data_IF_144513822265
#
_entry.id   IF_144513822265
#
_cell.length_a   1.000
_cell.length_b   1.000
_cell.length_c   1.000
_cell.angle_alpha   90.00
_cell.angle_beta   90.00
_cell.angle_gamma   90.00
#
_symmetry.space_group_name_H-M   'P 1'
#
loop_
_entity.id
_entity.type
_entity.pdbx_description
1 polymer ?
#
# COMPACT_ATOMS: atom_id res chain seq x y z
N UNK A 1 8.62 -0.85 4.89
CA UNK A 1 8.93 -0.39 3.55
C UNK A 1 7.05 -0.18 2.95
N UNK A 2 6.87 -1.05 2.19
CA UNK A 2 5.15 -1.73 1.94
C UNK A 2 4.31 -1.24 3.29
N UNK A 3 4.87 -1.94 4.28
CA UNK A 3 3.95 -2.03 5.45
C UNK A 3 3.53 -0.44 6.11
N UNK A 4 4.37 0.32 6.26
CA UNK A 4 4.54 1.43 7.11
C UNK A 4 3.90 2.71 5.69
N UNK A 5 4.07 2.38 4.70
CA UNK A 5 3.21 2.77 3.45
C UNK A 5 1.89 2.64 3.60
N UNK A 6 1.27 1.41 3.25
CA UNK A 6 0.12 1.19 4.06
C UNK A 6 -0.30 2.04 5.21
N UNK A 7 0.05 2.13 6.48
CA UNK A 7 -0.23 2.68 7.99
C UNK A 7 -0.09 4.38 7.58
N UNK A 8 0.35 4.32 6.58
CA UNK A 8 0.46 5.54 6.86
C UNK A 8 -0.53 6.60 5.88
N UNK A 9 -1.00 5.60 4.71
CA UNK A 9 -1.77 5.70 3.37
C UNK A 9 -3.47 5.43 4.34
N UNK A 10 -3.53 4.48 5.60
CA UNK A 10 -4.74 4.52 6.33
C UNK A 10 -5.12 5.86 6.98
N UNK A 11 -3.60 6.40 7.98
CA UNK A 11 -3.91 7.28 8.91
C UNK A 11 -3.93 8.63 8.11
N UNK A 12 -3.53 8.38 7.16
CA UNK A 12 -4.31 10.44 5.92
C UNK A 12 -5.74 9.80 5.83
N UNK A 13 -6.21 8.90 5.39
CA UNK A 13 -7.52 8.17 5.00
C UNK A 13 -8.46 8.88 6.49
N UNK A 14 -7.83 8.17 7.59
CA UNK A 14 -8.56 8.75 8.63
C UNK A 14 -8.91 10.14 9.46
N UNK A 15 -8.03 10.77 8.91
CA UNK A 15 -8.00 12.21 8.93
C UNK A 15 -8.75 13.20 8.69
N UNK A 16 -8.63 12.59 6.78
CA UNK A 16 -9.52 13.25 5.87
C UNK A 16 -11.06 13.32 6.22
N UNK A 17 -11.11 11.83 6.78
CA UNK A 17 -12.95 11.44 7.32
C UNK A 17 -13.13 11.73 8.57
N UNK A 18 -11.87 12.32 9.18
CA UNK A 18 -12.14 13.25 10.43
C UNK A 18 -12.69 14.98 10.21
N UNK A 19 -12.03 15.52 9.37
CA UNK A 19 -12.03 16.75 8.79
C UNK A 19 -13.44 16.87 7.62
N UNK A 20 -13.79 15.64 7.50
CA UNK A 20 -15.09 15.85 6.17
C UNK A 20 -16.44 15.17 7.22
N UNK A 21 -16.15 14.82 8.63
CA UNK A 21 -17.33 14.80 9.44
C UNK A 21 -17.37 15.95 10.07
N UNK A 22 -16.34 16.52 10.23
CA UNK A 22 -16.39 18.02 11.35
C UNK A 22 -17.17 18.66 10.68
N UNK A 23 -16.95 18.77 9.31
CA UNK A 23 -17.60 20.24 7.80
C UNK A 23 -18.93 19.93 7.88
N UNK A 24 -19.11 18.72 7.62
CA UNK A 24 -20.55 18.01 7.74
C UNK A 24 -21.78 18.10 8.81
N UNK A 25 -21.14 18.01 10.27
CA UNK A 25 -21.36 18.47 11.37
C UNK A 25 -21.51 19.66 11.80
N UNK A 26 -21.16 20.57 11.41
CA UNK A 26 -20.88 22.19 10.91
C UNK A 26 -21.99 22.71 10.36
N UNK A 27 -22.27 22.12 9.19
CA UNK A 27 -22.99 22.06 8.14
C UNK A 27 -24.84 21.91 8.80
N UNK A 28 -24.91 20.76 9.20
CA UNK A 28 -25.82 20.34 10.07
C UNK A 28 -26.35 21.16 10.99
N UNK A 29 -25.68 21.88 11.60
CA UNK A 29 -25.61 22.86 12.79
C UNK A 29 -26.37 24.26 12.38
N UNK A 30 -25.66 24.99 11.60
CA UNK A 30 -26.17 25.96 10.68
C UNK A 30 -27.48 25.37 10.12
N UNK A 31 -27.90 24.00 8.82
CA UNK A 31 -29.27 23.44 8.77
C UNK A 31 -30.13 22.94 9.99
N UNK A 32 -29.76 22.67 10.91
CA UNK A 32 -30.92 23.01 12.42
C UNK A 32 -30.98 24.16 12.66
N UNK A 33 -29.98 25.55 12.92
CA UNK A 33 -30.57 26.42 12.96
C UNK A 33 -31.53 27.58 12.14
N UNK A 34 -31.17 27.28 11.24
CA UNK A 34 -31.82 27.56 9.95
C UNK A 34 -33.30 26.45 10.22
N UNK A 35 -33.41 25.53 9.90
CA UNK A 35 -34.77 24.79 10.47
C UNK A 35 -35.11 25.38 11.11
N UNK A 36 -34.65 25.52 12.50
CA UNK A 36 -35.94 25.73 13.71
C UNK A 36 -36.23 27.37 12.92
N UNK A 37 -35.31 27.94 12.69
CA UNK A 37 -36.47 29.53 12.22
C UNK A 37 -37.23 29.24 11.25
N UNK A 38 -37.62 28.26 10.02
CA UNK A 38 -37.84 28.10 9.00
C UNK A 38 -39.42 26.94 9.63
N UNK A 39 -38.95 26.43 10.62
CA UNK A 39 -39.84 26.24 11.48
C UNK A 39 -41.14 26.75 12.26
N UNK A 40 -40.21 27.78 12.75
CA UNK A 40 -41.58 29.43 13.23
C UNK A 40 -41.96 30.17 12.58
N UNK A 41 -41.26 30.09 11.30
CA UNK A 41 -41.84 30.72 10.00
C UNK A 41 -42.89 30.15 9.56
N UNK A 42 -43.06 28.79 9.22
CA UNK A 42 -43.87 27.81 8.82
C UNK A 42 -45.30 27.64 9.98
N UNK A 43 -45.33 28.02 11.32
CA UNK A 43 -46.31 27.86 12.11
C UNK A 43 -46.92 29.42 11.87
N UNK A 44 -46.36 30.45 10.87
CA UNK A 44 -47.16 31.85 10.87
C UNK A 44 -47.67 31.69 9.39
N UNK A 45 -46.94 30.81 8.61
CA UNK A 45 -47.27 30.55 7.34
C UNK A 45 -48.78 29.66 7.36
N UNK A 46 -48.90 28.45 8.40
CA UNK A 46 -49.78 27.66 8.92
C UNK A 46 -51.06 28.92 9.34
N UNK A 47 -51.00 29.67 10.02
CA UNK A 47 -51.48 30.65 10.67
C UNK A 47 -52.22 31.51 9.45
N UNK A 48 -51.62 31.82 8.57
CA UNK A 48 -51.70 32.69 7.63
C UNK A 48 -53.11 32.01 6.52
N UNK A 49 -52.13 30.72 6.34
CA UNK A 49 -53.27 30.03 5.35
C UNK A 49 -54.89 29.98 5.96
N UNK A 50 -54.64 29.53 7.28
CA UNK A 50 -56.16 29.29 7.56
C UNK A 50 -56.92 30.99 7.38
N UNK A 51 -56.44 31.64 8.06
CA UNK A 51 -56.79 32.85 7.96
C UNK A 51 -57.33 33.67 6.32
N UNK A 52 -56.37 33.20 5.26
CA UNK A 52 -56.43 33.28 4.06
C UNK A 52 -57.37 32.13 3.60
N UNK A 53 -57.80 31.11 4.25
CA UNK A 53 -59.28 30.38 4.14
C UNK A 53 -60.92 30.50 4.66
N UNK A 54 -60.58 31.34 5.67
CA UNK A 54 -61.69 32.13 6.24
C UNK A 54 -62.49 32.86 5.41
N UNK A 55 -60.94 34.17 5.10
CA UNK A 55 -61.61 34.88 4.46
C UNK A 55 -61.83 35.11 2.48
N UNK A 56 -61.55 33.79 2.16
CA UNK A 56 -61.61 33.19 0.87
C UNK A 56 -63.26 32.89 1.48
N UNK A 57 -63.27 32.14 2.41
CA UNK A 57 -64.83 31.14 2.75
C UNK A 57 -65.93 32.61 2.99
N UNK A 58 -65.91 33.83 3.41
CA UNK A 58 -66.25 34.61 3.87
C UNK A 58 -66.79 35.14 2.00
N UNK A 59 -65.59 35.61 1.65
CA UNK A 59 -66.07 36.26 0.08
C UNK A 59 -66.77 34.96 -0.79
N UNK A 60 -66.64 33.81 -0.68
CA UNK A 60 -67.28 32.66 -1.75
C UNK A 60 -68.53 32.96 -0.84
N UNK A 61 -69.12 33.57 -0.06
CA UNK A 61 -70.22 33.12 0.67
C UNK A 61 -71.41 34.50 0.20
N UNK A 62 -70.64 35.19 0.26
CA UNK A 62 -71.08 37.20 -0.26
C UNK A 62 -71.02 37.34 -1.82
N UNK A 63 -70.48 36.19 -2.57
CA UNK A 63 -70.36 36.36 -3.90
C UNK A 63 -71.48 35.12 -4.32
N UNK A 64 -71.83 34.23 -3.54
CA UNK A 64 -72.96 33.35 -4.04
C UNK A 64 -74.19 33.71 -3.58
N UNK A 65 -74.57 34.90 -2.52
CA UNK A 65 -75.55 35.65 -2.25
C UNK A 65 -75.70 36.62 -3.23
N UNK A 66 -74.75 37.28 -3.87
CA UNK A 66 -74.66 38.32 -4.65
C UNK A 66 -75.02 37.68 -6.10
N UNK A 67 -74.73 36.40 -6.27
CA UNK A 67 -75.04 35.64 -7.52
C UNK A 67 -76.78 35.86 -7.40
N UNK A 68 -77.32 35.11 -6.53
CA UNK A 68 -78.67 34.99 -6.19
C UNK A 68 -79.29 36.11 -6.59
N UNK A 69 -79.18 36.87 -5.91
CA UNK A 69 -79.64 38.46 -5.88
C UNK A 69 -79.52 38.65 -7.47
N UNK A 70 -78.52 38.44 -7.90
CA UNK A 70 -78.20 38.93 -9.75
C UNK A 70 -79.04 38.01 -10.37
N UNK A 71 -79.34 37.16 -10.37
CA UNK A 71 -80.04 35.98 -10.70
C UNK A 71 -81.90 36.25 -10.43
N UNK A 72 -82.50 36.99 -9.69
CA UNK A 72 -83.09 37.17 -8.96
C UNK A 72 -83.76 38.36 -9.89
N UNK A 73 -82.88 39.36 -9.87
CA UNK A 73 -83.15 40.39 -11.30
C UNK A 73 -82.75 40.55 -12.25
N UNK A 74 -82.39 39.47 -12.89
CA UNK A 74 -82.52 39.10 -14.07
C UNK A 74 -83.62 38.23 -14.83
N UNK A 75 -84.33 37.75 -13.64
CA UNK A 75 -85.54 37.00 -13.65
C UNK A 75 -86.74 37.95 -14.16
N UNK A 76 -86.08 39.37 -14.03
CA UNK A 76 -87.53 40.37 -13.74
C UNK A 76 -87.23 41.28 -15.07
N UNK A 77 -87.74 41.55 -16.12
CA UNK A 77 -87.48 42.00 -17.38
C UNK A 77 -87.47 43.37 -16.83
N UNK A 78 -86.35 44.24 -16.99
CA UNK A 78 -85.67 45.55 -17.04
C UNK A 78 -86.64 46.39 -17.41
N UNK A 79 -87.96 47.41 -16.97
CA UNK A 79 -88.44 48.24 -17.88
C UNK A 79 -88.31 49.70 -17.29
N UNK A 80 -87.59 50.09 -16.60
CA UNK A 80 -86.86 51.23 -16.31
C UNK A 80 -85.49 51.34 -15.74
N UNK A 81 -84.86 52.53 -16.46
CA UNK A 81 -83.52 52.49 -16.06
C UNK A 81 -82.62 52.41 -14.78
N UNK A 82 -83.85 53.00 -13.92
CA UNK A 82 -82.98 52.71 -12.46
C UNK A 82 -82.78 50.98 -11.84
N UNK A 83 -83.63 50.26 -12.75
CA UNK A 83 -83.54 49.00 -12.20
C UNK A 83 -82.62 48.66 -13.63
N UNK A 84 -82.03 49.09 -13.91
CA UNK A 84 -80.96 48.56 -15.39
C UNK A 84 -79.78 49.13 -14.67
N UNK A 85 -79.46 49.92 -14.16
CA UNK A 85 -78.50 50.71 -13.12
C UNK A 85 -78.54 49.67 -12.10
N UNK A 86 -79.15 49.07 -11.31
CA UNK A 86 -79.42 47.89 -10.09
C UNK A 86 -78.30 46.89 -10.69
N UNK A 87 -78.90 46.72 -11.41
CA UNK A 87 -78.80 44.80 -12.20
C UNK A 87 -76.97 45.49 -12.92
N UNK A 88 -76.78 46.41 -13.27
CA UNK A 88 -75.02 46.44 -13.52
C UNK A 88 -74.16 46.60 -12.45
N UNK A 89 -74.99 47.68 -11.68
CA UNK A 89 -73.96 47.84 -10.22
C UNK A 89 -73.80 46.13 -9.18
N UNK A 90 -74.77 45.48 -8.97
CA UNK A 90 -74.77 43.72 -9.03
C UNK A 90 -73.53 43.13 -9.90
N UNK A 91 -73.62 43.66 -11.06
CA UNK A 91 -72.63 42.38 -11.85
C UNK A 91 -71.40 43.13 -11.91
N UNK A 92 -71.44 44.17 -11.80
CA UNK A 92 -69.98 44.44 -11.15
C UNK A 92 -69.43 44.50 -10.03
N UNK A 93 -70.34 44.36 -9.05
CA UNK A 93 -69.64 43.62 -7.49
C UNK A 93 -69.69 42.38 -7.36
N UNK A 94 -70.74 41.25 -8.10
CA UNK A 94 -69.72 39.70 -8.36
C UNK A 94 -69.04 39.72 -9.26
N UNK A 95 -67.97 41.03 -10.58
CA UNK A 95 -67.36 40.54 -10.96
C UNK A 95 -66.11 40.96 -10.17
N UNK A 96 -66.13 41.61 -8.79
CA UNK A 96 -65.19 42.31 -8.08
C UNK A 96 -64.95 41.16 -6.85
N UNK A 97 -65.98 40.79 -6.66
CA UNK A 97 -65.79 39.18 -5.49
C UNK A 97 -65.61 38.27 -5.88
N UNK A 98 -65.11 37.91 -7.44
CA UNK A 98 -65.11 36.83 -8.56
C UNK A 98 -63.14 36.88 -8.85
N UNK A 99 -62.89 38.11 -8.57
CA UNK A 99 -61.77 38.85 -8.85
C UNK A 99 -60.69 38.71 -7.58
N UNK A 100 -61.73 39.25 -5.95
CA UNK A 100 -61.37 38.95 -4.90
C UNK A 100 -60.92 37.49 -4.91
N UNK A 101 -61.84 36.66 -5.03
CA UNK A 101 -61.49 35.48 -4.30
C UNK A 101 -60.54 34.53 -5.01
N UNK A 102 -60.54 34.83 -6.78
CA UNK A 102 -59.17 34.41 -7.36
C UNK A 102 -57.74 34.83 -6.95
N UNK A 103 -57.50 35.98 -6.36
CA UNK A 103 -56.43 36.75 -5.51
C UNK A 103 -55.98 35.97 -4.47
N UNK A 104 -57.30 35.74 -3.45
CA UNK A 104 -57.24 34.88 -2.38
C UNK A 104 -56.61 33.67 -2.42
N UNK A 105 -57.37 32.91 -3.64
CA UNK A 105 -57.12 31.48 -4.12
C UNK A 105 -54.92 31.49 -4.26
N UNK A 106 -54.61 32.48 -5.24
CA UNK A 106 -53.41 32.75 -5.86
C UNK A 106 -52.29 32.63 -4.28
N UNK A 107 -52.81 33.57 -3.30
CA UNK A 107 -52.09 33.98 -2.16
C UNK A 107 -51.71 32.39 -0.98
N UNK A 108 -52.95 32.11 -1.34
CA UNK A 108 -52.73 30.39 -0.41
C UNK A 108 -52.15 29.90 -1.41
N UNK A 109 -51.90 29.35 -2.49
CA UNK A 109 -51.75 28.74 -3.22
C UNK A 109 -49.76 29.22 -2.87
N UNK A 110 -49.66 30.59 -3.28
CA UNK A 110 -47.93 30.54 -2.98
C UNK A 110 -47.96 29.97 -1.15
N UNK A 111 -48.41 30.36 -0.12
CA UNK A 111 -48.15 30.23 0.70
C UNK A 111 -47.91 28.54 1.17
N UNK A 112 -48.58 27.68 0.47
CA UNK A 112 -48.29 26.56 0.65
C UNK A 112 -47.19 25.80 0.08
N UNK A 113 -46.96 26.38 -1.22
CA UNK A 113 -45.55 26.11 -1.86
C UNK A 113 -44.64 26.22 -0.89
N UNK A 114 -44.74 27.43 -0.25
CA UNK A 114 -43.58 28.24 0.91
C UNK A 114 -43.52 26.95 1.97
N UNK A 115 -44.65 26.43 2.54
CA UNK A 115 -44.30 25.47 3.78
C UNK A 115 -43.92 23.95 2.87
N UNK A 116 -44.23 23.77 1.41
CA UNK A 116 -43.99 22.56 1.01
C UNK A 116 -42.26 22.63 0.69
N UNK A 117 -41.70 23.45 0.75
CA UNK A 117 -40.12 23.50 0.45
C UNK A 117 -39.51 23.67 1.79
N UNK A 118 -40.03 24.28 2.93
CA UNK A 118 -39.16 24.04 3.99
C UNK A 118 -39.35 22.40 4.48
N UNK A 119 -40.52 22.04 4.40
CA UNK A 119 -41.02 20.41 4.31
C UNK A 119 -39.56 19.64 3.83
N UNK A 120 -39.47 19.71 2.70
CA UNK A 120 -38.35 19.35 1.35
C UNK A 120 -36.88 19.70 2.20
N UNK A 121 -36.80 21.29 2.90
CA UNK A 121 -35.45 21.09 3.56
C UNK A 121 -35.03 19.83 4.81
N UNK A 122 -36.33 20.17 5.41
CA UNK A 122 -36.59 19.38 6.52
C UNK A 122 -36.01 17.55 6.15
N UNK A 123 -36.50 17.01 5.22
CA UNK A 123 -35.75 15.68 4.80
C UNK A 123 -34.55 15.76 4.11
N UNK A 124 -34.31 16.72 3.80
CA UNK A 124 -32.58 16.78 3.09
C UNK A 124 -31.28 16.66 4.60
N UNK A 125 -31.98 17.62 5.22
CA UNK A 125 -31.26 17.44 6.91
C UNK A 125 -31.24 16.03 7.21
N UNK A 126 -32.75 15.22 7.32
CA UNK A 126 -32.59 13.74 8.19
C UNK A 126 -31.63 13.27 7.20
N UNK A 127 -31.99 13.12 6.09
CA UNK A 127 -30.95 12.60 4.85
C UNK A 127 -29.11 12.77 5.51
N UNK A 128 -28.91 14.17 5.29
CA UNK A 128 -27.54 14.19 5.80
C UNK A 128 -26.68 14.00 7.12
N UNK A 129 -28.01 14.25 8.19
CA UNK A 129 -27.77 13.22 9.39
C UNK A 129 -27.41 11.41 9.89
N UNK A 130 -28.28 11.29 8.67
CA UNK A 130 -28.51 9.61 8.04
C UNK A 130 -26.84 9.10 7.61
N UNK A 131 -26.25 9.85 6.77
CA UNK A 131 -25.18 9.73 6.03
C UNK A 131 -23.82 10.28 6.99
N UNK A 132 -23.87 10.93 8.09
CA UNK A 132 -23.21 11.65 9.25
C UNK A 132 -22.74 10.11 9.88
N UNK A 133 -24.09 9.71 10.42
CA UNK A 133 -23.98 8.28 11.21
C UNK A 133 -23.08 7.00 10.54
N UNK A 134 -23.68 6.83 9.37
CA UNK A 134 -22.67 5.95 8.37
C UNK A 134 -21.31 6.13 7.90
N UNK A 135 -20.85 7.31 7.87
CA UNK A 135 -19.60 7.84 8.04
C UNK A 135 -18.92 7.79 9.31
N UNK A 136 -19.54 7.65 10.48
CA UNK A 136 -19.25 7.49 11.76
C UNK A 136 -19.01 6.37 12.24
N UNK A 137 -19.71 5.48 11.96
CA UNK A 137 -19.85 3.61 11.46
C UNK A 137 -18.44 3.23 11.33
N UNK A 138 -18.15 3.81 9.28
CA UNK A 138 -17.09 3.34 8.48
C UNK A 138 -15.86 3.93 9.14
N UNK A 139 -15.56 5.07 9.68
CA UNK A 139 -14.99 5.58 10.71
C UNK A 139 -14.41 5.18 11.65
N UNK A 140 -15.48 4.16 12.65
CA UNK A 140 -14.91 3.50 13.83
C UNK A 140 -14.50 2.10 13.15
N UNK A 141 -14.94 1.56 12.18
CA UNK A 141 -14.40 0.05 11.53
C UNK A 141 -12.83 0.72 11.27
N UNK A 142 -12.20 1.81 10.49
CA UNK A 142 -11.62 1.65 9.69
C UNK A 142 -10.02 2.23 11.18
N UNK A 143 -10.84 2.56 12.57
CA UNK A 143 -9.69 2.91 13.48
C UNK A 143 -9.56 1.57 14.41
N UNK A 144 -10.57 0.20 14.30
CA UNK A 144 -10.33 -0.57 14.35
C UNK A 144 -9.70 -1.32 14.02
N UNK A 145 -9.46 -1.68 12.47
CA UNK A 145 -8.56 -2.27 11.74
C UNK A 145 -6.87 -1.67 12.33
N UNK A 146 -7.15 0.06 11.97
CA UNK A 146 -6.09 0.45 11.92
C UNK A 146 -5.22 0.12 13.25
N UNK A 147 -5.37 -0.17 14.63
CA UNK A 147 -5.37 -0.69 16.19
C UNK A 147 -4.65 -1.88 15.82
N UNK A 148 -5.51 -3.07 15.07
CA UNK A 148 -5.12 -3.96 15.17
C UNK A 148 -3.64 -4.30 14.38
N UNK A 149 -3.60 -3.64 13.36
CA UNK A 149 -2.58 -3.16 12.49
C UNK A 149 -0.94 -3.12 13.14
N UNK A 150 -1.50 -2.10 14.09
CA UNK A 150 -0.43 -1.25 15.24
C UNK A 150 -0.06 -2.26 16.32
N UNK A 151 -0.88 -3.18 16.44
CA UNK A 151 -0.51 -4.62 17.80
C UNK A 151 0.31 -5.62 16.68
N UNK A 152 -0.48 -6.11 15.60
CA UNK A 152 1.02 -6.80 14.74
C UNK A 152 2.10 -6.16 14.08
N UNK A 153 1.88 -4.79 14.35
CA UNK A 153 3.56 -4.49 14.18
C UNK A 153 4.38 -4.76 15.33
N UNK A 154 3.82 -4.24 16.38
CA UNK A 154 4.48 -4.26 17.80
C UNK A 154 4.91 -5.83 18.22
N UNK A 155 3.79 -6.72 17.88
CA UNK A 155 4.55 -7.97 18.02
C UNK A 155 5.61 -8.24 17.18
N UNK A 156 5.15 -8.18 15.79
CA UNK A 156 6.76 -8.90 14.67
C UNK A 156 7.80 -7.41 15.01
N UNK A 157 7.63 -6.66 15.44
CA UNK A 157 8.96 -5.68 16.11
C UNK A 157 9.61 -6.73 17.39
N UNK A 158 8.82 -7.02 18.69
CA UNK A 158 9.13 -7.52 19.53
C UNK A 158 10.09 -9.03 19.26
N UNK A 159 9.05 -9.86 17.87
CA UNK A 159 9.50 -10.92 17.86
C UNK A 159 11.31 -10.92 17.43
N UNK A 160 11.44 -9.73 16.43
CA UNK A 160 12.56 -9.14 15.01
C UNK A 160 13.58 -8.91 16.72
N UNK A 161 13.02 -7.99 17.50
CA UNK A 161 14.04 -8.03 18.80
C UNK A 161 14.61 -9.22 19.45
N UNK A 162 13.60 -10.11 20.29
CA UNK A 162 13.65 -11.12 20.29
C UNK A 162 15.23 -12.12 19.62
N UNK A 163 14.80 -12.31 18.36
CA UNK A 163 15.98 -12.81 17.27
C UNK A 163 17.01 -12.36 17.30
N UNK A 164 17.00 -10.67 17.35
CA UNK A 164 18.32 -10.40 17.10
C UNK A 164 19.17 -10.21 18.37
N UNK A 165 18.62 -10.26 19.44
CA UNK A 165 18.88 -10.52 21.09
C UNK A 165 19.66 -11.98 20.84
N UNK A 166 18.95 -12.93 20.44
CA UNK A 166 19.32 -14.33 20.30
C UNK A 166 20.73 -14.25 19.41
N UNK A 167 20.77 -13.51 17.96
CA UNK A 167 21.86 -13.54 17.28
C UNK A 167 23.18 -12.64 18.36
N UNK A 168 22.75 -11.52 18.60
CA UNK A 168 23.47 -10.77 19.33
C UNK A 168 24.34 -11.91 21.12
N UNK A 169 23.83 -12.64 21.42
CA UNK A 169 24.34 -12.98 22.52
C UNK A 169 24.52 -15.26 21.81
N UNK A 170 24.71 -14.81 20.41
CA UNK A 170 24.65 -16.58 20.07
C UNK A 170 25.51 -17.09 20.91
N UNK A 171 25.86 -18.74 20.38
CA UNK A 171 26.65 -19.68 20.93
C UNK A 171 28.22 -19.25 20.73
N UNK A 172 28.57 -18.46 19.96
CA UNK A 172 30.09 -18.11 19.50
C UNK A 172 30.95 -17.35 20.99
N UNK A 173 30.06 -16.61 21.57
CA UNK A 173 30.69 -16.18 23.00
C UNK A 173 30.85 -17.26 24.11
N UNK A 174 29.37 -18.04 24.34
CA UNK A 174 29.95 -19.33 25.04
C UNK A 174 31.16 -20.07 24.43
N UNK A 175 30.93 -20.42 23.22
CA UNK A 175 32.14 -21.28 22.88
C UNK A 175 33.45 -20.88 23.27
N UNK A 176 33.81 -19.18 22.90
CA UNK A 176 34.62 -18.83 22.97
C UNK A 176 35.41 -18.34 24.81
N UNK A 177 34.63 -18.54 25.03
CA UNK A 177 34.89 -18.41 26.63
C UNK A 177 35.51 -20.01 27.60
N UNK A 178 34.61 -20.88 26.85
CA UNK A 178 34.90 -22.20 27.33
C UNK A 178 36.62 -22.53 26.66
N UNK A 179 36.96 -22.29 25.73
CA UNK A 179 38.09 -22.49 25.08
C UNK A 179 38.95 -21.66 25.61
N UNK A 180 38.86 -20.07 26.16
CA UNK A 180 39.63 -19.93 26.85
C UNK A 180 40.07 -20.42 28.37
N UNK A 181 38.85 -20.56 29.10
CA UNK A 181 38.69 -21.28 30.19
C UNK A 181 39.87 -23.29 30.50
N UNK A 182 39.54 -23.65 28.53
CA UNK A 182 40.66 -24.58 28.55
C UNK A 182 42.02 -24.63 28.23
N UNK A 183 41.79 -23.52 27.37
CA UNK A 183 43.62 -22.73 27.27
C UNK A 183 44.34 -22.20 28.67
N UNK A 184 43.93 -21.19 29.51
CA UNK A 184 44.51 -20.63 30.58
C UNK A 184 44.58 -22.19 31.79
N UNK A 185 43.46 -23.31 31.21
CA UNK A 185 44.15 -24.21 32.83
C UNK A 185 45.18 -25.58 32.00
N UNK A 186 45.23 -25.43 30.61
CA UNK A 186 46.45 -25.78 30.26
C UNK A 186 47.65 -25.24 30.24
N UNK A 187 47.34 -23.64 30.36
CA UNK A 187 49.04 -23.28 30.71
C UNK A 187 49.65 -23.12 32.00
N UNK A 188 48.25 -23.23 32.74
CA UNK A 188 48.62 -23.23 34.19
C UNK A 188 49.24 -24.52 34.72
N UNK A 189 48.14 -25.96 33.91
CA UNK A 189 48.82 -27.57 34.13
C UNK A 189 50.61 -27.36 33.79
N UNK A 190 50.46 -26.57 32.66
CA UNK A 190 51.79 -26.40 32.07
C UNK A 190 52.83 -25.73 32.80
N UNK A 191 52.74 -24.49 33.68
CA UNK A 191 53.30 -23.81 34.59
C UNK A 191 53.25 -24.79 35.85
N UNK A 192 52.61 -25.79 36.07
CA UNK A 192 52.54 -26.88 37.65
C UNK A 192 53.58 -27.62 37.34
N UNK A 193 53.26 -28.49 35.97
CA UNK A 193 54.77 -29.28 35.72
C UNK A 193 56.49 -28.55 35.94
N UNK A 194 56.63 -27.34 34.99
CA UNK A 194 57.61 -26.94 35.45
C UNK A 194 58.09 -26.48 36.51
N UNK A 195 57.17 -25.98 37.61
CA UNK A 195 57.41 -25.71 39.00
C UNK A 195 57.78 -27.01 39.92
N UNK A 196 57.71 -28.53 39.34
CA UNK A 196 57.10 -29.79 40.03
C UNK A 196 58.73 -30.82 39.49
N UNK A 197 59.71 -29.90 38.80
CA UNK A 197 61.13 -30.61 38.51
C UNK A 197 62.12 -30.16 38.57
N UNK A 198 63.24 -30.55 39.42
CA UNK A 198 64.23 -30.33 39.67
C UNK A 198 65.09 -30.30 38.60
N UNK A 199 66.63 -30.19 38.68
CA UNK A 199 67.94 -29.62 37.44
C UNK A 199 67.88 -31.13 36.58
N UNK A 200 67.96 -30.65 35.52
CA UNK A 200 68.79 -31.73 34.51
C UNK A 200 69.18 -30.86 33.08
N UNK A 201 70.27 -30.95 32.59
CA UNK A 201 71.14 -30.92 31.43
C UNK A 201 70.17 -30.58 30.44
N UNK A 202 70.36 -29.57 29.87
CA UNK A 202 69.84 -29.34 27.93
C UNK A 202 70.98 -30.57 26.86
N UNK A 203 70.30 -30.93 26.42
CA UNK A 203 70.61 -31.46 25.09
C UNK A 203 69.41 -32.43 24.63
N UNK A 204 69.28 -32.48 23.54
CA UNK A 204 68.59 -33.32 22.51
C UNK A 204 67.07 -33.31 22.46
N UNK A 205 66.63 -32.80 21.49
CA UNK A 205 65.08 -33.48 20.67
C UNK A 205 64.47 -33.09 19.62
N UNK A 206 65.58 -33.30 19.12
CA UNK A 206 65.45 -32.87 17.15
C UNK A 206 65.49 -34.35 16.52
N UNK A 207 64.74 -35.55 17.59
CA UNK A 207 64.56 -37.09 17.22
C UNK A 207 63.36 -37.40 17.66
N UNK A 208 61.77 -36.67 17.54
CA UNK A 208 60.80 -37.64 17.42
C UNK A 208 59.37 -36.14 16.75
N UNK A 209 59.47 -36.58 15.45
CA UNK A 209 58.79 -35.92 14.74
C UNK A 209 58.40 -37.00 13.38
N UNK A 210 57.97 -37.92 14.14
CA UNK A 210 57.79 -38.86 13.01
C UNK A 210 56.18 -39.84 14.08
N UNK A 211 54.90 -39.32 14.09
CA UNK A 211 53.88 -39.94 14.29
C UNK A 211 52.61 -39.13 15.40
N UNK A 212 52.42 -38.19 14.41
CA UNK A 212 50.41 -38.12 15.36
C UNK A 212 49.84 -37.72 13.94
N UNK A 213 49.13 -38.65 13.47
CA UNK A 213 47.98 -37.75 12.33
C UNK A 213 47.11 -37.40 13.64
N UNK A 214 46.36 -36.01 12.97
CA UNK A 214 45.10 -35.96 13.66
C UNK A 214 43.72 -36.97 12.70
N UNK A 215 43.15 -37.05 13.51
CA UNK A 215 41.85 -38.18 12.97
C UNK A 215 41.13 -36.83 12.74
N UNK A 216 40.30 -36.66 11.54
CA UNK A 216 38.95 -35.86 11.16
C UNK A 216 38.05 -35.46 12.38
N UNK A 217 37.06 -35.11 12.52
CA UNK A 217 35.80 -35.01 13.43
C UNK A 217 34.95 -35.68 12.06
N UNK A 218 33.63 -36.23 12.62
CA UNK A 218 32.53 -36.91 11.99
C UNK A 218 31.91 -35.73 11.64
N UNK A 219 30.49 -36.47 10.45
CA UNK A 219 29.62 -35.55 10.13
C UNK A 219 28.34 -35.47 11.32
N UNK A 220 28.22 -34.43 11.53
CA UNK A 220 26.66 -34.46 12.04
C UNK A 220 25.54 -34.98 11.38
N UNK A 221 24.80 -35.71 11.71
CA UNK A 221 23.44 -36.07 11.04
C UNK A 221 22.54 -35.40 12.07
N UNK A 222 22.00 -34.74 11.39
CA UNK A 222 20.39 -33.85 11.82
C UNK A 222 19.57 -33.64 9.90
N UNK A 223 18.77 -33.68 10.22
CA UNK A 223 17.63 -33.14 9.62
C UNK A 223 17.81 -33.21 7.57
N UNK A 224 17.18 -34.38 7.43
CA UNK A 224 16.29 -34.43 6.27
C UNK A 224 15.17 -35.07 6.59
N UNK A 225 13.50 -34.64 7.13
CA UNK A 225 12.56 -34.65 7.06
C UNK A 225 12.25 -34.14 5.46
N UNK A 226 12.30 -35.08 4.96
CA UNK A 226 10.67 -35.47 3.41
C UNK A 226 9.78 -36.45 3.79
N UNK A 227 8.67 -35.58 4.26
CA UNK A 227 7.70 -36.00 3.50
C UNK A 227 7.10 -37.51 3.38
N UNK A 228 7.01 -38.10 4.25
CA UNK A 228 5.99 -39.51 3.64
C UNK A 228 4.31 -39.04 3.72
N UNK A 229 3.73 -39.24 2.66
CA UNK A 229 2.43 -39.34 2.18
C UNK A 229 2.21 -40.17 1.12
N UNK A 230 2.39 -41.36 1.37
CA UNK A 230 1.34 -42.66 0.59
C UNK A 230 0.03 -42.07 0.64
N UNK A 231 -0.65 -42.01 -0.44
CA UNK A 231 -2.10 -42.66 -1.22
C UNK A 231 -2.41 -42.69 -2.66
N UNK A 232 -2.36 -43.80 -3.11
CA UNK A 232 -3.53 -44.02 -3.78
C UNK A 232 -3.26 -43.64 -5.17
N UNK A 233 -3.41 -44.75 -5.76
CA UNK A 233 -3.92 -44.72 -7.34
C UNK A 233 -5.58 -44.85 -7.27
N UNK A 234 -6.15 -44.55 -8.66
CA UNK A 234 -6.76 -45.42 -9.13
C UNK A 234 -6.54 -45.59 -10.51
N UNK A 235 -6.90 -46.68 -11.02
CA UNK A 235 -7.07 -46.81 -12.42
C UNK A 235 -8.27 -45.98 -13.16
N UNK A 236 -8.03 -45.60 -14.26
CA UNK A 236 -8.92 -45.39 -15.54
C UNK A 236 -8.73 -45.95 -16.75
N UNK A 237 -8.79 -46.75 -17.44
CA UNK A 237 -8.61 -47.45 -18.50
C UNK A 237 -9.42 -46.19 -19.54
N UNK A 238 -8.89 -46.13 -21.15
CA UNK A 238 -9.79 -46.18 -22.28
C UNK A 238 -8.64 -45.98 -22.94
N UNK A 239 -8.40 -47.31 -24.08
CA UNK A 239 -8.97 -47.08 -25.82
C UNK A 239 -7.51 -46.67 -26.80
N UNK A 240 -6.24 -47.99 -26.69
CA UNK A 240 -6.63 -47.35 -28.75
C UNK A 240 -5.79 -49.00 -28.97
N UNK A 241 -6.32 -49.95 -29.66
CA UNK A 241 -6.41 -50.51 -30.37
C UNK A 241 -4.67 -50.94 -30.87
N UNK A 242 -4.91 -52.48 -30.92
CA UNK A 242 -3.79 -53.05 -32.01
C UNK A 242 -3.71 -52.76 -33.15
N UNK A 243 -3.04 -53.19 -33.59
CA UNK A 243 -2.12 -53.09 -35.23
C UNK A 243 -0.91 -53.83 -34.91
N UNK A 244 -1.05 -54.95 -35.00
CA UNK A 244 0.23 -55.59 -35.52
C UNK A 244 0.95 -55.46 -36.82
N UNK A 245 1.96 -55.27 -36.90
CA UNK A 245 2.64 -55.43 -38.38
C UNK A 245 4.02 -54.82 -38.76
N UNK A 246 5.08 -55.79 -38.78
CA UNK A 246 6.02 -55.93 -39.67
C UNK A 246 7.10 -55.70 -38.93
N UNK A 247 7.92 -57.02 -39.05
CA UNK A 247 9.44 -57.33 -39.55
C UNK A 247 10.52 -56.43 -39.42
N UNK A 248 11.53 -57.10 -38.70
CA UNK A 248 13.27 -56.90 -38.55
C UNK A 248 13.46 -56.52 -39.86
N UNK A 249 14.24 -55.65 -40.13
CA UNK A 249 15.34 -55.72 -41.39
C UNK A 249 16.31 -54.53 -40.51
N UNK A 250 17.64 -54.96 -39.62
CA UNK A 250 18.63 -53.71 -39.77
C UNK A 250 19.14 -54.02 -40.97
N UNK A 251 19.75 -52.72 -41.47
CA UNK A 251 21.14 -52.31 -42.23
C UNK A 251 21.08 -50.57 -42.09
N UNK A 252 22.32 -49.94 -41.75
CA UNK A 252 21.98 -48.68 -42.33
C UNK A 252 22.02 -47.80 -41.15
N UNK A 253 22.42 -47.24 -40.19
CA UNK A 253 22.06 -45.84 -39.40
C UNK A 253 23.25 -44.87 -39.98
N UNK A 254 23.02 -44.38 -41.48
CA UNK A 254 23.20 -43.13 -41.93
C UNK A 254 22.46 -42.88 -42.67
N UNK A 255 22.26 -40.81 -42.63
CA UNK A 255 21.44 -40.43 -43.25
C UNK A 255 19.72 -40.88 -42.95
N UNK A 256 19.01 -40.26 -42.47
CA UNK A 256 17.81 -38.78 -42.68
C UNK A 256 17.28 -39.07 -41.36
N UNK A 257 17.72 -37.96 -40.79
CA UNK A 257 16.89 -37.20 -39.13
C UNK A 257 15.53 -36.31 -40.63
N UNK A 258 14.46 -36.66 -39.75
CA UNK A 258 13.42 -36.33 -39.83
C UNK A 258 13.44 -34.59 -39.88
N UNK A 259 13.43 -33.89 -40.99
CA UNK A 259 13.83 -32.47 -41.22
C UNK A 259 12.99 -31.58 -40.37
N UNK A 260 11.77 -31.98 -40.12
CA UNK A 260 10.92 -31.11 -38.98
C UNK A 260 11.13 -31.59 -37.37
N UNK A 261 12.58 -32.14 -37.33
CA UNK A 261 13.15 -32.84 -36.16
C UNK A 261 14.27 -31.77 -35.81
N UNK A 262 14.77 -31.57 -37.37
CA UNK A 262 16.08 -30.63 -37.11
C UNK A 262 15.66 -29.57 -37.47
N UNK A 263 14.33 -28.60 -37.79
CA UNK A 263 13.66 -27.08 -37.95
C UNK A 263 13.23 -27.54 -36.25
N UNK A 264 12.78 -28.39 -35.59
CA UNK A 264 12.55 -27.90 -33.86
C UNK A 264 13.66 -27.67 -33.24
N UNK A 265 14.86 -28.59 -33.09
CA UNK A 265 16.23 -28.51 -33.07
C UNK A 265 16.75 -27.26 -32.92
N UNK A 266 16.71 -26.02 -34.25
CA UNK A 266 17.18 -25.19 -34.17
C UNK A 266 16.29 -23.99 -33.86
N UNK A 267 14.88 -24.70 -33.61
CA UNK A 267 14.02 -23.42 -32.86
C UNK A 267 14.09 -23.30 -31.66
N UNK A 268 14.68 -24.57 -31.00
CA UNK A 268 14.75 -24.75 -29.32
C UNK A 268 16.05 -24.44 -29.39
N UNK A 269 17.16 -24.22 -29.82
CA UNK A 269 18.67 -23.99 -30.18
C UNK A 269 18.41 -22.51 -30.06
N UNK A 270 17.80 -21.36 -31.04
CA UNK A 270 17.48 -20.66 -30.78
C UNK A 270 17.29 -19.69 -29.80
N UNK A 271 15.68 -20.15 -29.25
CA UNK A 271 15.61 -19.99 -28.35
C UNK A 271 16.18 -20.00 -26.99
N UNK A 272 16.93 -21.39 -26.56
CA UNK A 272 17.31 -21.17 -25.72
C UNK A 272 18.86 -20.69 -25.67
N UNK A 273 19.49 -20.02 -26.67
CA UNK A 273 20.40 -18.89 -27.02
C UNK A 273 20.34 -17.70 -26.86
N UNK A 274 18.60 -17.19 -26.81
CA UNK A 274 18.22 -16.11 -26.94
C UNK A 274 18.29 -15.77 -25.29
N UNK A 275 17.51 -17.07 -24.22
CA UNK A 275 17.19 -16.72 -22.97
C UNK A 275 18.66 -17.05 -21.97
N UNK A 276 19.79 -17.59 -22.37
CA UNK A 276 21.12 -17.32 -22.44
C UNK A 276 21.54 -16.02 -22.16
N UNK A 277 21.47 -14.98 -23.58
CA UNK A 277 21.51 -13.72 -23.60
C UNK A 277 20.92 -13.13 -23.02
N UNK A 278 19.20 -13.28 -22.31
CA UNK A 278 18.79 -12.68 -21.19
C UNK A 278 19.22 -12.94 -20.00
N UNK A 279 20.06 -13.94 -19.72
CA UNK A 279 20.37 -14.26 -18.61
C UNK A 279 21.67 -13.85 -18.22
N UNK A 280 22.36 -13.62 -19.39
CA UNK A 280 23.47 -12.86 -19.35
C UNK A 280 23.09 -11.23 -19.41
N UNK A 281 22.11 -11.10 -19.85
CA UNK A 281 22.03 -9.33 -19.55
C UNK A 281 21.40 -8.99 -18.40
N UNK A 282 20.61 -10.15 -17.88
CA UNK A 282 20.09 -9.76 -16.09
C UNK A 282 21.31 -9.97 -15.36
N UNK A 283 22.41 -11.06 -15.57
CA UNK A 283 23.23 -11.61 -14.71
C UNK A 283 23.91 -9.97 -14.59
N UNK A 284 24.66 -9.66 -16.12
CA UNK A 284 25.43 -8.30 -16.08
C UNK A 284 24.61 -7.29 -15.42
N UNK A 285 23.60 -6.93 -15.85
CA UNK A 285 22.63 -5.64 -14.79
C UNK A 285 22.73 -6.03 -13.54
N UNK A 286 22.74 -7.15 -12.75
CA UNK A 286 23.01 -7.48 -11.22
C UNK A 286 24.46 -7.32 -10.73
N UNK A 287 25.49 -7.77 -11.45
CA UNK A 287 26.72 -7.03 -11.21
C UNK A 287 26.86 -6.06 -11.26
N UNK A 288 26.30 -5.06 -12.44
CA UNK A 288 26.37 -3.61 -12.70
C UNK A 288 26.44 -2.93 -11.57
N UNK A 289 24.46 -3.36 -10.73
CA UNK A 289 24.27 -2.99 -10.24
C UNK A 289 24.81 -2.76 -8.48
N UNK A 290 25.28 -4.09 -8.43
CA UNK A 290 26.28 -4.17 -7.23
C UNK A 290 27.94 -3.74 -7.06
N UNK A 291 27.76 -3.16 -8.71
CA UNK A 291 29.56 -2.77 -8.78
C UNK A 291 28.88 -1.07 -8.07
N UNK A 292 27.59 -0.73 -8.67
CA UNK A 292 27.17 0.69 -9.01
C UNK A 292 27.19 1.44 -7.43
N UNK A 293 26.53 0.11 -6.41
CA UNK A 293 26.49 1.01 -5.20
C UNK A 293 27.82 0.92 -4.33
N UNK A 294 28.61 -0.34 -4.33
CA UNK A 294 30.07 -0.35 -3.85
C UNK A 294 31.16 1.33 -4.42
N UNK A 295 30.48 1.80 -5.55
CA UNK A 295 31.23 2.64 -6.14
C UNK A 295 30.64 4.05 -5.40
N UNK A 296 29.29 3.85 -5.17
CA UNK A 296 28.68 5.04 -4.62
C UNK A 296 29.05 5.20 -3.12
N UNK A 297 29.36 4.13 -2.69
CA UNK A 297 29.77 4.02 -1.06
C UNK A 297 31.31 4.79 -0.77
N UNK A 298 31.95 3.89 -2.34
CA UNK A 298 33.14 5.14 -2.08
C UNK A 298 33.64 6.57 -2.19
N UNK A 299 32.73 6.90 -3.03
CA UNK A 299 32.48 8.22 -3.54
C UNK A 299 32.25 9.08 -2.39
N UNK A 300 31.37 8.81 -1.53
CA UNK A 300 30.66 8.85 -0.22
C UNK A 300 31.75 9.05 0.69
N UNK A 301 32.37 7.79 0.97
CA UNK A 301 33.77 7.98 1.46
C UNK A 301 34.70 9.29 1.26
N UNK A 302 34.92 9.30 0.03
CA UNK A 302 35.43 10.70 -0.63
C UNK A 302 35.29 11.78 -0.25
N UNK A 303 33.48 11.88 0.14
CA UNK A 303 33.03 13.26 0.32
C UNK A 303 33.27 13.13 1.84
N UNK A 304 33.03 12.00 2.64
CA UNK A 304 33.35 12.24 4.24
C UNK A 304 34.79 12.39 4.70
N UNK A 305 35.87 12.13 3.84
CA UNK A 305 37.34 12.51 3.71
C UNK A 305 37.79 14.06 3.47
N UNK A 306 36.76 14.24 2.80
CA UNK A 306 36.86 16.12 2.56
C UNK A 306 36.44 17.14 3.74
N UNK A 307 35.21 16.52 4.01
CA UNK A 307 34.34 17.33 4.82
C UNK A 307 35.55 17.32 6.24
N UNK A 308 36.32 15.73 6.55
CA UNK A 308 37.58 15.93 7.39
C UNK A 308 38.38 16.80 7.00
N UNK A 309 38.69 16.56 6.64
CA UNK A 309 39.78 17.88 5.98
C UNK A 309 39.49 18.86 6.24
N UNK A 310 38.18 19.44 5.81
CA UNK A 310 37.69 20.59 6.18
C UNK A 310 37.93 21.23 8.04
N UNK A 311 37.30 20.21 8.29
CA UNK A 311 37.44 20.21 9.91
C UNK A 311 38.62 20.49 10.75
N UNK A 312 39.60 19.53 9.78
CA UNK A 312 41.23 19.08 10.85
C UNK A 312 41.54 20.83 10.11
N UNK A 313 41.76 21.21 9.28
CA UNK A 313 42.19 22.86 8.78
C UNK A 313 41.47 23.87 9.92
N UNK A 314 40.07 24.19 10.34
CA UNK A 314 39.25 24.96 11.20
C UNK A 314 40.02 24.64 12.91
N UNK A 315 40.31 22.83 13.00
CA UNK A 315 40.61 22.43 14.27
C UNK A 315 42.72 23.03 13.87
N UNK A 316 42.94 23.08 12.87
CA UNK A 316 44.39 23.76 13.11
C UNK A 316 44.65 25.31 13.03
N UNK A 317 43.82 25.67 12.45
CA UNK A 317 43.55 27.02 12.61
C UNK A 317 43.51 27.59 14.10
N UNK A 318 42.46 26.96 14.85
CA UNK A 318 42.49 26.97 16.64
C UNK A 318 44.16 26.72 17.37
N UNK A 319 44.71 25.30 16.66
CA UNK A 319 45.51 25.23 17.62
C UNK A 319 46.96 26.16 17.40
N UNK A 320 47.04 26.88 15.99
CA UNK A 320 47.96 27.84 15.58
C UNK A 320 47.66 29.59 16.64
N UNK A 321 46.33 29.28 16.78
CA UNK A 321 45.77 30.51 17.73
C UNK A 321 46.56 30.54 19.37
N UNK A 322 46.38 28.65 19.70
CA UNK A 322 46.86 28.85 20.96
C UNK A 322 48.30 28.76 20.94
N UNK A 323 49.05 28.26 20.33
CA UNK A 323 50.29 27.84 19.73
C UNK A 323 51.03 29.52 19.94
N UNK A 324 50.57 30.68 19.08
CA UNK A 324 51.01 31.70 19.33
C UNK A 324 51.13 32.73 20.91
N UNK A 325 50.35 31.88 21.62
CA UNK A 325 50.38 32.49 23.30
C UNK A 325 48.76 33.41 22.68
N UNK A 326 48.31 33.23 22.20
CA UNK A 326 46.51 33.79 22.41
C UNK A 326 45.51 32.76 22.98
N UNK A 327 45.34 33.06 23.98
CA UNK A 327 44.33 32.61 24.69
C UNK A 327 42.70 32.55 23.89
N UNK A 328 42.54 31.62 24.00
CA UNK A 328 40.86 31.05 23.11
C UNK A 328 39.59 31.80 24.36
N UNK A 329 38.63 31.70 23.46
CA UNK A 329 37.36 32.23 23.41
C UNK A 329 37.15 31.22 24.29
N UNK A 330 36.11 31.36 25.19
CA UNK A 330 34.70 30.34 25.54
C UNK A 330 34.00 29.31 24.39
N UNK A 331 34.11 30.70 23.88
CA UNK A 331 33.30 30.17 22.33
C UNK A 331 34.05 29.50 21.48
N UNK A 332 35.14 29.90 21.47
CA UNK A 332 36.27 29.05 20.86
C UNK A 332 36.81 27.44 21.16
N UNK A 333 36.78 27.23 22.54
CA UNK A 333 37.08 25.96 22.90
C UNK A 333 36.11 24.74 23.21
N UNK A 334 34.51 25.45 23.07
CA UNK A 334 33.48 24.95 22.35
C UNK A 334 33.14 24.40 21.51
N UNK A 335 34.08 25.42 20.07
CA UNK A 335 33.69 25.10 18.44
C UNK A 335 35.13 24.16 18.76
N UNK A 336 36.41 24.11 19.37
CA UNK A 336 37.25 22.77 19.37
C UNK A 336 36.67 21.69 19.57
N UNK A 337 36.13 21.77 21.21
CA UNK A 337 35.30 20.18 20.99
C UNK A 337 34.30 19.48 20.46
N UNK A 338 34.11 20.76 19.65
CA UNK A 338 32.56 20.28 18.40
C UNK A 338 33.48 19.63 17.33
N UNK A 339 34.76 20.05 16.90
CA UNK A 339 35.56 19.88 15.91
C UNK A 339 36.16 18.70 16.18
N UNK A 340 36.68 18.51 17.26
CA UNK A 340 37.32 16.74 17.51
C UNK A 340 35.78 16.22 17.65
N UNK A 341 35.09 16.03 18.09
CA UNK A 341 33.86 15.55 18.38
C UNK A 341 33.41 14.73 16.67
N UNK A 342 33.36 16.10 16.10
CA UNK A 342 32.77 15.97 14.65
C UNK A 342 33.84 14.99 13.28
N UNK A 343 35.20 15.53 13.79
CA UNK A 343 35.98 14.31 12.86
C UNK A 343 36.33 12.83 13.46
N UNK A 344 35.67 12.88 14.65
CA UNK A 344 35.71 11.39 15.44
C UNK A 344 34.41 10.64 14.65
N UNK A 345 33.52 11.19 14.70
CA UNK A 345 32.20 10.76 14.11
C UNK A 345 32.52 10.65 12.80
N UNK A 346 32.75 11.43 11.85
CA UNK A 346 33.67 11.13 10.62
C UNK A 346 34.63 10.14 10.62
N UNK A 347 35.58 9.76 11.04
CA UNK A 347 36.25 8.31 11.31
C UNK A 347 35.37 7.19 11.19
N UNK A 348 34.75 7.14 12.19
CA UNK A 348 33.47 5.98 12.82
C UNK A 348 32.54 5.90 11.38
N UNK A 349 32.33 7.01 10.62
CA UNK A 349 31.40 6.78 9.58
C UNK A 349 32.35 6.37 8.30
N UNK A 350 33.49 6.83 8.18
CA UNK A 350 34.65 6.33 7.00
C UNK A 350 34.51 4.57 7.43
N UNK A 351 35.28 4.36 8.65
CA UNK A 351 35.64 3.03 9.49
C UNK A 351 34.45 2.20 8.67
N UNK A 352 32.84 2.26 9.09
CA UNK A 352 31.71 1.42 8.61
C UNK A 352 31.31 1.62 7.24
N UNK A 353 32.03 2.32 6.88
CA UNK A 353 31.58 2.15 5.65
C UNK A 353 32.77 1.52 4.72
N UNK A 354 33.71 1.61 4.98
CA UNK A 354 34.86 0.30 4.48
C UNK A 354 34.11 -1.05 4.62
N UNK A 355 34.24 -0.96 6.06
CA UNK A 355 33.83 -2.19 6.61
C UNK A 355 32.34 -3.08 6.04
N UNK A 356 31.50 -2.51 5.50
CA UNK A 356 30.55 -2.46 4.80
C UNK A 356 30.98 -3.00 3.14
N UNK A 357 31.93 -2.62 2.87
CA UNK A 357 32.82 -2.82 1.68
C UNK A 357 33.24 -4.12 1.76
N UNK A 358 34.17 -4.38 2.48
CA UNK A 358 34.86 -5.26 3.06
C UNK A 358 33.95 -6.60 3.28
N UNK A 359 33.26 -6.57 4.17
CA UNK A 359 32.08 -7.45 4.36
C UNK A 359 31.07 -8.45 3.39
N UNK A 360 30.85 -7.04 2.34
CA UNK A 360 30.28 -7.74 1.01
C UNK A 360 31.52 -8.84 0.60
N UNK A 361 32.56 -8.21 0.24
CA UNK A 361 33.39 -8.61 -0.53
C UNK A 361 33.94 -9.90 -0.03
N UNK A 362 34.37 -10.27 1.32
CA UNK A 362 34.28 -11.26 1.44
C UNK A 362 33.09 -12.44 1.79
N UNK A 363 31.57 -12.03 1.49
CA UNK A 363 30.58 -13.15 1.96
C UNK A 363 31.15 -13.25 -0.22
N UNK A 364 30.72 -12.82 -0.66
CA UNK A 364 31.25 -13.22 -1.95
C UNK A 364 32.05 -14.13 -2.37
N UNK A 365 33.27 -13.51 -1.79
CA UNK A 365 34.38 -14.65 -2.00
C UNK A 365 34.34 -15.85 -1.61
N UNK A 366 33.55 -16.04 0.17
CA UNK A 366 33.02 -17.16 0.13
C UNK A 366 32.28 -17.83 0.11
N UNK A 367 31.48 -17.12 -0.97
CA UNK A 367 29.91 -18.20 -1.94
C UNK A 367 30.57 -18.66 -2.89
N UNK A 368 31.81 -17.97 -3.57
CA UNK A 368 32.56 -18.07 -4.67
C UNK A 368 33.07 -19.72 -4.49
N UNK A 369 34.08 -19.64 -3.64
CA UNK A 369 34.72 -20.51 -2.73
C UNK A 369 34.12 -22.29 -2.78
N UNK A 370 32.68 -21.71 -2.06
CA UNK A 370 31.92 -22.82 -1.02
C UNK A 370 31.49 -23.45 -2.88
N UNK A 371 31.06 -22.60 -3.77
CA UNK A 371 29.97 -22.98 -5.17
C UNK A 371 31.38 -24.27 -6.01
N UNK A 372 32.57 -23.49 -6.24
CA UNK A 372 33.69 -24.04 -6.63
C UNK A 372 34.15 -25.36 -6.36
N UNK A 373 33.91 -25.38 -4.44
CA UNK A 373 34.11 -27.00 -4.28
C UNK A 373 32.99 -27.79 -4.22
N UNK A 374 31.57 -27.09 -4.35
CA UNK A 374 30.02 -28.02 -4.58
C UNK A 374 29.88 -28.58 -5.88
N UNK A 375 30.70 -27.21 -7.21
CA UNK A 375 30.99 -28.17 -8.54
C UNK A 375 32.06 -29.08 -8.46
N UNK A 376 33.46 -28.94 -7.79
CA UNK A 376 34.22 -30.12 -7.71
C UNK A 376 33.90 -31.57 -7.47
N UNK A 377 32.97 -31.50 -6.20
CA UNK A 377 32.03 -32.51 -5.41
C UNK A 377 31.36 -33.51 -6.12
N UNK A 378 30.27 -32.16 -7.01
CA UNK A 378 29.40 -32.90 -7.50
C UNK A 378 29.92 -33.56 -9.52
N UNK A 379 31.05 -33.39 -9.73
CA UNK A 379 31.94 -33.69 -10.60
C UNK A 379 32.22 -34.84 -10.81
N UNK A 380 33.09 -35.31 -9.13
CA UNK A 380 33.75 -36.52 -8.71
C UNK A 380 32.54 -37.37 -8.69
N UNK A 381 31.77 -37.03 -7.89
CA UNK A 381 30.30 -37.96 -8.14
C UNK A 381 29.88 -38.10 -9.22
N UNK A 382 29.81 -37.62 -10.25
CA UNK A 382 29.38 -37.69 -11.60
C UNK A 382 30.45 -38.68 -11.99
N UNK A 383 31.89 -38.59 -11.95
CA UNK A 383 32.39 -39.69 -12.54
C UNK A 383 32.66 -41.20 -12.15
N UNK A 384 31.73 -41.14 -10.98
CA UNK A 384 31.97 -42.42 -9.86
C UNK A 384 30.49 -43.43 -10.80
N UNK A 385 29.82 -42.82 -11.60
CA UNK A 385 28.65 -43.19 -12.14
C UNK A 385 28.61 -44.35 -13.57
N UNK A 386 28.03 -44.73 -13.63
CA UNK A 386 28.22 -46.04 -14.82
C UNK A 386 27.22 -45.38 -16.07
N UNK A 387 27.39 -45.89 -16.81
CA UNK A 387 26.82 -45.25 -18.21
C UNK A 387 25.17 -45.46 -18.18
N UNK A 388 24.84 -46.35 -17.36
CA UNK A 388 23.44 -46.80 -17.03
C UNK A 388 22.72 -45.98 -16.02
N UNK A 389 23.44 -45.74 -14.82
CA UNK A 389 22.95 -44.56 -13.92
C UNK A 389 23.35 -43.16 -14.68
N UNK A 390 24.28 -42.63 -15.35
CA UNK A 390 24.55 -41.43 -15.66
C UNK A 390 23.41 -40.94 -16.69
N UNK A 391 22.62 -42.35 -17.87
CA UNK A 391 21.38 -42.30 -18.57
C UNK A 391 19.99 -42.20 -17.84
N UNK A 392 20.05 -42.79 -16.11
CA UNK A 392 18.74 -42.72 -15.31
C UNK A 392 18.63 -41.05 -15.22
N UNK A 393 19.83 -41.02 -14.62
CA UNK A 393 20.07 -39.45 -14.24
C UNK A 393 19.42 -38.40 -14.87
N UNK A 394 20.27 -38.31 -16.22
CA UNK A 394 19.89 -37.69 -17.43
C UNK A 394 18.76 -37.88 -17.57
N UNK A 395 17.97 -38.81 -17.30
CA UNK A 395 15.95 -38.54 -17.72
C UNK A 395 15.80 -38.16 -16.51
N UNK A 396 16.05 -38.28 -15.19
CA UNK A 396 14.99 -37.75 -14.90
C UNK A 396 15.46 -36.23 -14.23
N UNK A 397 16.61 -35.96 -15.16
CA UNK A 397 17.00 -34.23 -14.99
C UNK A 397 16.21 -33.53 -16.35
N UNK A 398 16.07 -34.09 -17.40
CA UNK A 398 15.47 -33.76 -18.63
C UNK A 398 13.51 -33.63 -18.04
N UNK A 399 12.97 -34.99 -18.01
CA UNK A 399 11.83 -34.44 -16.93
C UNK A 399 12.02 -33.77 -15.99
N UNK A 400 12.62 -33.78 -14.86
CA UNK A 400 12.79 -31.94 -14.10
C UNK A 400 13.04 -30.89 -15.16
N UNK A 401 13.63 -30.61 -16.14
CA UNK A 401 13.34 -29.52 -16.54
C UNK A 401 11.74 -29.70 -17.56
N UNK A 402 11.52 -30.62 -18.45
CA UNK A 402 9.97 -30.39 -18.62
C UNK A 402 9.24 -29.99 -17.81
N UNK A 403 9.20 -30.67 -16.50
CA UNK A 403 8.01 -30.11 -15.17
C UNK A 403 8.30 -28.89 -14.93
N UNK A 404 9.60 -28.42 -15.04
CA UNK A 404 9.85 -27.12 -14.13
C UNK A 404 9.60 -25.92 -15.56
N UNK A 405 9.37 -26.47 -16.85
CA UNK A 405 9.15 -25.14 -18.09
C UNK A 405 7.93 -25.66 -18.31
N UNK A 406 6.66 -26.03 -17.86
CA UNK A 406 5.71 -26.04 -17.79
C UNK A 406 5.20 -25.56 -16.63
N UNK A 407 5.56 -25.69 -15.11
CA UNK A 407 5.27 -25.24 -14.34
C UNK A 407 5.43 -23.01 -14.97
N UNK A 408 6.84 -22.79 -15.58
CA UNK A 408 6.60 -21.49 -15.47
C UNK A 408 5.88 -21.11 -16.28
N UNK A 409 5.61 -22.09 -17.30
CA UNK A 409 4.51 -21.16 -18.41
C UNK A 409 3.07 -21.23 -17.70
N UNK A 410 2.61 -22.15 -17.41
CA UNK A 410 1.46 -21.94 -16.26
C UNK A 410 1.13 -20.31 -15.85
N UNK A 411 2.52 -20.82 -14.51
CA UNK A 411 2.42 -19.38 -13.98
C UNK A 411 2.82 -17.84 -14.67
N UNK A 412 3.43 -18.19 -15.89
CA UNK A 412 2.99 -16.87 -17.02
C UNK A 412 2.01 -16.72 -17.40
N UNK A 413 0.94 -17.41 -17.74
CA UNK A 413 -0.10 -17.13 -18.14
C UNK A 413 -0.85 -16.63 -17.08
N UNK A 414 -0.84 -17.86 -15.70
CA UNK A 414 -1.71 -16.85 -14.84
C UNK A 414 -1.42 -15.24 -14.49
N UNK A 415 -0.26 -14.92 -14.59
CA UNK A 415 0.42 -13.51 -14.35
C UNK A 415 -0.14 -12.54 -15.73
N UNK A 416 -0.33 -13.32 -16.63
CA UNK A 416 -0.61 -12.21 -17.61
C UNK A 416 -1.99 -12.35 -17.39
N UNK A 417 -2.89 -13.08 -16.84
CA UNK A 417 -4.14 -12.73 -16.66
C UNK A 417 -4.56 -11.92 -15.13
N UNK A 418 -3.53 -11.80 -14.48
CA UNK A 418 -3.63 -10.79 -12.97
C UNK A 418 -3.62 -9.59 -13.49
N UNK A 419 -2.44 -9.61 -14.25
CA UNK A 419 -1.85 -8.29 -15.02
C UNK A 419 -3.49 -7.57 -15.92
N UNK A 420 -4.10 -8.21 -16.63
CA UNK A 420 -5.33 -8.15 -17.28
C UNK A 420 -6.52 -7.38 -16.84
N UNK A 421 -6.77 -8.28 -15.74
CA UNK A 421 -7.79 -7.61 -14.63
C UNK A 421 -7.10 -6.62 -13.62
N UNK A 422 -5.71 -6.60 -13.49
CA UNK A 422 -5.07 -5.29 -12.74
C UNK A 422 -5.70 -3.95 -13.32
N UNK A 423 -5.25 -4.00 -15.19
CA UNK A 423 -5.71 -2.96 -16.00
C UNK A 423 -7.24 -2.48 -16.21
N UNK A 424 -7.78 -3.77 -16.21
CA UNK A 424 -9.26 -3.46 -16.25
C UNK A 424 -9.68 -3.05 -14.81
N UNK A 425 -9.30 -3.29 -13.89
CA UNK A 425 -9.89 -2.27 -12.50
C UNK A 425 -8.89 -1.00 -12.30
N UNK A 426 -7.95 -0.66 -13.12
CA UNK A 426 -7.35 0.23 -13.21
C UNK A 426 -8.24 1.66 -14.36
N UNK A 427 -8.92 0.84 -14.99
CA UNK A 427 -9.88 1.61 -15.98
C UNK A 427 -11.30 2.02 -15.25
N UNK A 428 -11.57 0.80 -14.56
CA UNK A 428 -13.08 0.65 -14.03
C UNK A 428 -12.79 2.30 -12.72
N UNK A 429 -11.87 1.73 -11.63
CA UNK A 429 -11.39 2.89 -10.96
C UNK A 429 -11.24 4.47 -11.97
N UNK A 430 -10.15 4.51 -12.85
CA UNK A 430 -10.35 5.86 -13.58
C UNK A 430 -11.93 6.56 -13.66
N UNK A 431 -12.59 5.51 -14.55
CA UNK A 431 -14.13 6.01 -14.81
C UNK A 431 -14.79 6.40 -13.61
N UNK A 432 -14.48 5.42 -12.37
CA UNK A 432 -15.25 5.96 -11.24
C UNK A 432 -14.95 7.26 -10.70
N UNK A 433 -13.55 7.51 -11.11
CA UNK A 433 -13.06 9.12 -10.57
C UNK A 433 -13.40 10.04 -11.26
N UNK A 434 -13.24 9.71 -12.67
CA UNK A 434 -14.25 10.96 -13.73
C UNK A 434 -15.88 10.86 -13.24
N UNK A 435 -16.23 9.73 -13.27
CA UNK A 435 -17.74 9.87 -12.91
C UNK A 435 -18.02 10.68 -11.39
N UNK A 436 -17.21 10.51 -10.26
CA UNK A 436 -16.85 11.65 -9.30
C UNK A 436 -16.67 13.11 -9.60
N UNK A 437 -15.71 13.31 -9.93
CA UNK A 437 -15.60 14.64 -10.52
C UNK A 437 -16.40 15.62 -11.47
N UNK A 438 -17.28 14.38 -12.08
CA UNK A 438 -18.29 15.04 -13.14
C UNK A 438 -19.73 15.16 -11.94
N UNK A 439 -19.67 14.47 -11.20
CA UNK A 439 -21.12 14.57 -10.17
C UNK A 439 -20.82 16.00 -9.41
N UNK A 440 -19.52 16.38 -8.77
CA UNK A 440 -18.59 17.16 -7.59
C UNK A 440 -19.95 18.57 -9.35
N UNK A 441 -18.55 18.36 -10.15
CA UNK A 441 -19.40 20.22 -11.06
C UNK A 441 -20.43 19.86 -11.23
N UNK A 442 -21.67 18.60 -11.75
CA UNK A 442 -22.81 19.06 -11.72
C UNK A 442 -23.94 19.70 -10.29
N UNK A 443 -23.21 19.33 -9.27
CA UNK A 443 -23.99 19.88 -7.75
C UNK A 443 -23.03 21.45 -7.54
N UNK A 444 -21.69 21.66 -8.08
CA UNK A 444 -21.45 23.06 -7.71
C UNK A 444 -22.20 23.88 -8.68
N UNK A 445 -22.60 23.47 -10.10
CA UNK A 445 -23.66 24.17 -10.97
C UNK A 445 -24.84 24.41 -10.30
N UNK A 446 -25.62 23.32 -9.66
CA UNK A 446 -26.46 23.56 -9.26
C UNK A 446 -26.98 24.61 -8.09
N UNK A 447 -25.45 24.63 -7.27
CA UNK A 447 -25.44 25.36 -5.83
C UNK A 447 -25.10 26.67 -6.40
N UNK A 448 -24.40 26.90 -7.29
CA UNK A 448 -24.47 28.16 -8.09
C UNK A 448 -25.68 29.03 -8.83
N UNK A 449 -26.35 27.97 -9.42
CA UNK A 449 -27.94 28.74 -9.89
C UNK A 449 -28.85 28.75 -8.72
N UNK A 450 -28.58 28.28 -7.12
CA UNK A 450 -29.83 28.30 -6.38
C UNK A 450 -28.87 29.44 -5.82
N UNK A 451 -28.30 29.43 -5.42
CA UNK A 451 -27.62 30.99 -5.39
C UNK A 451 -28.04 32.64 -5.57
N UNK A 452 -27.58 32.18 -7.14
CA UNK A 452 -28.36 33.26 -8.15
C UNK A 452 -29.80 33.60 -8.15
N UNK A 453 -30.68 32.56 -7.67
CA UNK A 453 -31.83 32.62 -7.79
C UNK A 453 -32.25 32.99 -6.07
N UNK A 454 -31.79 32.70 -5.57
CA UNK A 454 -31.89 33.35 -4.02
C UNK A 454 -31.39 34.90 -4.21
N UNK A 455 -30.33 35.43 -4.50
CA UNK A 455 -30.25 36.49 -4.83
C UNK A 455 -30.97 37.81 -5.43
N UNK A 456 -31.59 37.18 -6.72
CA UNK A 456 -32.69 37.64 -7.29
C UNK A 456 -34.09 37.94 -6.50
N UNK A 457 -34.54 36.98 -6.04
CA UNK A 457 -35.56 36.48 -5.00
C UNK A 457 -35.21 37.90 -3.60
N UNK A 458 -33.74 38.00 -3.23
CA UNK A 458 -33.97 38.81 -2.10
C UNK A 458 -33.61 40.37 -3.11
N UNK A 459 -33.27 40.55 -3.74
CA UNK A 459 -33.68 42.09 -4.53
C UNK A 459 -35.27 42.39 -5.29
N UNK A 460 -36.04 41.12 -5.54
CA UNK A 460 -37.32 41.89 -5.81
C UNK A 460 -37.90 42.06 -4.11
N UNK A 461 -37.37 41.54 -2.75
CA UNK A 461 -38.19 42.16 -1.47
C UNK A 461 -37.36 42.86 -1.17
N UNK A 462 -36.38 43.53 -1.85
CA UNK A 462 -35.70 45.14 -1.21
C UNK A 462 -36.39 45.90 -2.36
#
# INVERSE_FOLDING_TARGET
KDSEWRLAQAQRKVRELAINIRMKEELITELIKTGKDAQALNKQYCQKINELEQEAEQVRAELSDSQKQLQELEGKEPWDPGEKHKLQECRTRVAAAQSKARVLSKKKQATERLVSLSAQSERRVQELERNIEAMRRQQGQLQRRLREEEQQKRRLQTEVNKRQHRVKVGPGRAAHQKILRIKTEEIAAFQRKRRSGSNGSVVSLEQQQVRAQPAMPAPCQGNCRLAGHIWKTPQLETGREVTSGSRRLGYSLEHVLPQALTDDIVRVSSRLEHLEKELNEKSGQLRHGSAQDQQQIRQEINSLRQEKDQLLKQRLELDNKLRQGTLLSPEEERILFQLDEAIEALDAAIEYKNESITCRQRVLRASASLLSQCEMNLMAKLSYLSSSETRALLCKYFDKVVTLREDQHRQHIAFSELEMQLEEQQQLVYWLEAAVERQRLEMDRQLTLQQKEHEQNMQLLL
#
